data_IF_566620045438
#
_entry.id   IF_566620045438
#
_cell.length_a   1.000
_cell.length_b   1.000
_cell.length_c   1.000
_cell.angle_alpha   90.00
_cell.angle_beta   90.00
_cell.angle_gamma   90.00
#
_symmetry.space_group_name_H-M   'P 1'
#
loop_
_entity.id
_entity.type
_entity.pdbx_description
1 polymer ?
#
# COMPACT_ATOMS: atom_id res chain seq x y z
N UNK A 1 -6.06 14.00 4.89
CA UNK A 1 -6.86 13.88 4.55
C UNK A 1 -7.35 12.08 4.39
N UNK A 2 -6.38 11.43 4.07
CA UNK A 2 -6.61 9.68 4.13
C UNK A 2 -6.64 9.32 5.34
N UNK A 3 -6.50 9.47 6.38
CA UNK A 3 -6.90 9.16 7.82
C UNK A 3 -8.55 9.60 8.15
N UNK A 4 -9.71 9.89 7.36
CA UNK A 4 -10.60 10.29 7.25
C UNK A 4 -11.47 9.52 7.16
N UNK A 5 -12.70 9.15 7.60
CA UNK A 5 -13.27 7.82 7.33
C UNK A 5 -14.11 7.68 6.11
N UNK A 6 -14.17 8.83 5.50
CA UNK A 6 -14.66 9.05 4.10
C UNK A 6 -13.33 8.90 2.84
N UNK A 7 -12.56 8.86 3.19
CA UNK A 7 -11.85 8.47 2.11
C UNK A 7 -10.62 7.40 2.04
N UNK A 8 -9.39 7.22 2.92
CA UNK A 8 -8.53 5.43 2.94
C UNK A 8 -9.15 5.30 4.46
N UNK A 9 -9.57 6.29 5.59
CA UNK A 9 -9.85 5.46 6.72
C UNK A 9 -8.91 5.24 7.00
N UNK A 10 -7.19 5.33 7.18
CA UNK A 10 -6.03 5.21 7.44
C UNK A 10 -6.32 5.09 9.20
N UNK A 11 -5.46 4.06 9.75
CA UNK A 11 -5.22 4.48 11.12
C UNK A 11 -3.78 3.82 12.13
N UNK A 12 -3.61 3.76 12.93
CA UNK A 12 -2.51 3.22 13.61
C UNK A 12 -2.67 1.61 13.39
N UNK A 13 -3.39 0.86 13.10
CA UNK A 13 -3.82 -0.58 13.01
C UNK A 13 -3.48 -1.36 11.86
N UNK A 14 -2.90 -0.01 11.01
CA UNK A 14 -2.85 -0.54 9.78
C UNK A 14 -1.80 -0.70 9.55
N UNK A 15 -1.54 -2.17 8.72
CA UNK A 15 -0.04 -3.14 7.89
C UNK A 15 -0.14 -2.38 6.19
N UNK A 16 0.52 -1.44 6.27
CA UNK A 16 0.39 -0.57 4.74
C UNK A 16 1.35 -1.63 3.81
N UNK A 17 1.19 -1.89 2.92
CA UNK A 17 1.75 -2.41 1.74
C UNK A 17 1.88 -1.27 0.17
N UNK A 18 3.41 -0.25 0.45
CA UNK A 18 3.38 0.53 -0.71
C UNK A 18 3.35 -0.15 -2.14
N UNK A 19 2.55 -0.14 -2.53
CA UNK A 19 3.03 -0.84 -4.22
C UNK A 19 2.72 0.66 -5.13
N UNK A 20 2.21 1.98 -5.05
CA UNK A 20 2.58 2.83 -5.80
C UNK A 20 4.06 3.52 -5.67
N UNK A 21 4.40 4.11 -7.05
CA UNK A 21 5.54 4.54 -6.55
C UNK A 21 5.95 5.87 -6.19
N UNK A 22 7.07 6.08 -4.81
CA UNK A 22 6.74 7.04 -4.09
C UNK A 22 7.15 8.38 -5.13
N UNK A 23 8.07 8.09 -6.34
CA UNK A 23 8.60 9.54 -7.14
C UNK A 23 7.17 10.07 -8.00
N UNK A 24 5.90 9.33 -7.67
CA UNK A 24 4.96 9.85 -8.33
C UNK A 24 3.57 10.05 -7.52
N UNK A 25 3.58 10.94 -7.57
CA UNK A 25 2.46 12.09 -6.82
C UNK A 25 2.50 11.61 -5.50
N UNK A 26 3.87 11.33 -4.85
CA UNK A 26 3.94 11.31 -3.46
C UNK A 26 3.33 9.78 -2.94
N UNK A 27 2.98 8.59 -3.91
CA UNK A 27 2.49 7.51 -3.63
C UNK A 27 1.24 7.85 -2.90
N UNK A 28 0.54 9.30 -3.86
CA UNK A 28 -0.73 9.86 -3.08
C UNK A 28 -0.95 9.89 -1.43
N UNK A 29 0.33 10.24 -0.89
CA UNK A 29 0.67 10.98 0.39
C UNK A 29 0.40 10.11 1.57
N UNK A 30 0.12 8.35 1.01
CA UNK A 30 0.09 7.36 2.07
C UNK A 30 1.46 7.03 3.05
N UNK A 31 2.84 7.30 2.49
CA UNK A 31 3.73 7.54 3.26
C UNK A 31 3.41 8.61 4.80
N UNK A 32 3.06 9.51 4.60
CA UNK A 32 3.14 10.72 5.34
C UNK A 32 1.73 10.39 6.05
N UNK A 33 0.90 9.75 5.79
CA UNK A 33 -0.21 9.72 6.16
C UNK A 33 0.34 8.60 7.33
N UNK A 34 0.98 7.22 7.06
CA UNK A 34 1.09 6.13 8.01
C UNK A 34 1.85 6.80 8.70
N UNK A 35 3.30 7.42 8.30
CA UNK A 35 4.17 8.17 9.85
C UNK A 35 3.46 8.89 10.70
N UNK A 36 2.16 9.53 10.30
CA UNK A 36 1.98 10.79 11.08
C UNK A 36 0.59 10.03 11.90
N UNK A 37 0.42 8.64 11.60
CA UNK A 37 -0.90 7.85 12.49
C UNK A 37 0.54 6.45 13.18
N UNK A 38 1.31 6.53 12.72
CA UNK A 38 2.24 5.47 13.41
C UNK A 38 1.59 4.03 12.77
N UNK A 39 1.30 3.94 11.51
CA UNK A 39 1.14 2.62 11.07
C UNK A 39 2.26 1.70 10.31
N UNK A 40 1.86 0.68 10.41
CA UNK A 40 2.91 -0.63 9.92
C UNK A 40 3.41 0.13 8.35
N UNK A 41 4.86 0.02 7.88
CA UNK A 41 4.50 0.05 6.80
C UNK A 41 5.70 -0.58 5.61
N UNK A 42 5.18 -1.14 4.63
CA UNK A 42 5.88 -2.75 3.92
C UNK A 42 6.24 -1.78 2.43
N UNK A 43 7.75 -1.67 2.38
CA UNK A 43 7.72 -1.07 0.74
C UNK A 43 7.60 -2.54 -0.25
N UNK A 44 7.39 -1.95 -1.26
CA UNK A 44 7.30 -3.32 -2.32
C UNK A 44 8.83 -3.20 -3.01
N UNK A 45 9.41 -2.49 -2.74
CA UNK A 45 10.89 -2.07 -3.18
C UNK A 45 10.41 -1.48 -4.94
N UNK A 46 11.56 -1.82 -5.82
CA UNK A 46 11.30 -1.27 -7.23
C UNK A 46 10.55 -1.59 -8.67
N UNK A 47 10.91 -2.70 -8.46
CA UNK A 47 9.72 -3.39 -9.27
C UNK A 47 8.83 -4.98 -8.60
N UNK A 48 8.16 -4.73 -7.71
CA UNK A 48 7.32 -5.60 -7.40
C UNK A 48 6.62 -6.39 -8.41
N UNK A 49 6.45 -7.91 -8.16
CA UNK A 49 5.71 -8.53 -9.19
C UNK A 49 4.66 -9.23 -8.34
N UNK A 50 3.54 -9.52 -9.53
CA UNK A 50 1.97 -9.30 -8.59
C UNK A 50 2.26 -10.41 -7.90
N UNK A 51 3.56 -11.57 -7.85
CA UNK A 51 3.21 -13.00 -6.79
C UNK A 51 4.20 -12.51 -5.44
N UNK A 52 5.04 -11.48 -6.07
CA UNK A 52 5.87 -10.51 -4.28
C UNK A 52 4.44 -9.84 -3.94
N UNK A 53 3.55 -9.49 -4.89
CA UNK A 53 3.10 -8.31 -4.03
C UNK A 53 1.98 -9.67 -3.25
N UNK A 54 1.49 -10.43 -3.43
CA UNK A 54 0.66 -11.85 -3.04
C UNK A 54 1.29 -12.51 -1.93
N UNK A 55 2.37 -12.59 -1.74
CA UNK A 55 3.21 -12.92 -0.90
C UNK A 55 3.82 -12.15 0.43
N UNK A 56 4.10 -10.65 0.13
CA UNK A 56 3.97 -10.20 1.46
C UNK A 56 2.46 -9.81 1.96
N UNK A 57 1.48 -9.54 1.23
CA UNK A 57 0.24 -9.09 1.59
C UNK A 57 -0.19 -10.70 2.80
N UNK A 58 0.41 -11.72 2.73
CA UNK A 58 0.31 -13.15 3.11
C UNK A 58 1.21 -12.86 4.26
N UNK A 59 2.58 -12.61 4.29
CA UNK A 59 3.48 -12.97 5.37
C UNK A 59 3.12 -11.90 5.93
N UNK A 60 2.48 -10.49 5.64
CA UNK A 60 2.89 -9.09 6.55
C UNK A 60 1.23 -9.06 7.31
N UNK A 61 0.41 -9.70 6.62
CA UNK A 61 -0.95 -9.35 6.96
C UNK A 61 -1.39 -8.08 6.99
N UNK A 62 -1.21 -7.57 5.59
CA UNK A 62 -1.04 -6.39 5.08
C UNK A 62 -2.75 -5.84 5.35
N UNK A 63 -3.32 -4.83 5.54
CA UNK A 63 -4.66 -4.42 5.95
C UNK A 63 -5.07 -3.28 4.44
N UNK A 64 -3.77 -2.69 4.17
CA UNK A 64 -4.48 -1.79 2.82
C UNK A 64 -2.88 -1.83 2.19
N UNK A 65 -3.60 -1.34 0.80
CA UNK A 65 -2.87 -1.60 -0.50
C UNK A 65 -3.26 -1.12 -1.40
N UNK A 66 -2.12 -0.06 -2.01
CA UNK A 66 -3.00 1.59 -2.91
C UNK A 66 -1.57 0.46 -4.11
N UNK A 67 -2.85 0.55 -5.38
CA UNK A 67 -1.80 -0.04 -6.60
C UNK A 67 -2.91 0.86 -7.93
N UNK A 68 -2.21 0.75 -9.01
CA UNK A 68 -2.60 1.51 -9.98
C UNK A 68 -3.29 0.35 -10.91
N UNK A 69 -4.61 0.62 -11.80
CA UNK A 69 -5.05 -0.73 -12.22
C UNK A 69 -4.16 -1.50 -13.48
N UNK A 70 -3.49 -1.47 -13.54
CA UNK A 70 -3.14 -2.28 -14.13
C UNK A 70 -1.92 -3.64 -13.24
N UNK A 71 -1.05 -3.09 -12.19
CA UNK A 71 -0.76 -3.97 -11.53
C UNK A 71 -1.81 -5.04 -10.88
N UNK A 72 -3.02 -4.22 -10.21
CA UNK A 72 -4.51 -5.51 -9.98
C UNK A 72 -4.58 -6.12 -10.86
N UNK A 73 -4.58 -5.69 -12.56
CA UNK A 73 -4.93 -6.91 -13.58
C UNK A 73 -4.10 -7.80 -13.13
N UNK A 74 -2.59 -7.71 -13.62
CA UNK A 74 -1.77 -8.64 -13.09
C UNK A 74 -1.77 -9.81 -11.82
N UNK A 75 -2.01 -8.87 -11.05
CA UNK A 75 -2.64 -9.86 -9.46
C UNK A 75 -3.66 -10.84 -9.98
N UNK A 76 -4.90 -10.42 -10.49
CA UNK A 76 -5.41 -11.40 -10.88
C UNK A 76 -5.27 -12.13 -11.79
N UNK A 77 -4.89 -12.24 -12.85
CA UNK A 77 -4.20 -13.14 -13.77
C UNK A 77 -3.29 -14.82 -12.94
N UNK A 78 -2.91 -14.20 -11.73
CA UNK A 78 -2.02 -15.06 -11.25
C UNK A 78 -2.56 -16.33 -10.98
#
# INVERSE_FOLDING_TARGET
AESMTDTMALSERDVILHIVPMFHANAWCVPFAAVMLGATQIFGGPSPQPRDIAELVQAHKVTFVGAVPTVWIAVKEL
#
